data_IF_373047141849
#
_entry.id   IF_373047141849
#
_cell.length_a   1.000
_cell.length_b   1.000
_cell.length_c   1.000
_cell.angle_alpha   90.00
_cell.angle_beta   90.00
_cell.angle_gamma   90.00
#
_symmetry.space_group_name_H-M   'P 1'
#
loop_
_entity.id
_entity.type
_entity.pdbx_description
1 polymer ?
#
# COMPACT_ATOMS: atom_id res chain seq x y z
N UNK A 1 1.00 -37.05 -11.55
CA UNK A 1 0.28 -35.86 -12.51
C UNK A 1 -0.28 -35.03 -11.28
N UNK A 2 -0.96 -35.60 -10.04
CA UNK A 2 -1.95 -34.57 -9.11
C UNK A 2 -0.83 -33.68 -8.24
N UNK A 3 0.09 -34.72 -7.87
CA UNK A 3 1.34 -34.12 -7.18
C UNK A 3 1.96 -32.35 -7.45
N UNK A 4 2.14 -32.58 -8.86
CA UNK A 4 2.81 -31.55 -9.82
C UNK A 4 1.73 -30.33 -9.71
N UNK A 5 0.79 -30.66 -9.70
CA UNK A 5 -0.61 -29.54 -9.62
C UNK A 5 -0.67 -29.01 -8.30
N UNK A 6 -0.83 -30.25 -7.41
CA UNK A 6 -0.75 -29.18 -6.11
C UNK A 6 0.48 -28.02 -5.69
N UNK A 7 1.40 -28.92 -6.01
CA UNK A 7 3.04 -28.43 -5.68
C UNK A 7 2.62 -26.57 -6.82
N UNK A 8 2.29 -26.66 -7.69
CA UNK A 8 2.14 -25.32 -8.53
C UNK A 8 0.85 -24.32 -7.86
N UNK A 9 0.10 -24.74 -7.38
CA UNK A 9 -1.24 -24.38 -7.14
C UNK A 9 -0.40 -23.85 -5.00
N UNK A 10 0.25 -23.96 -5.14
CA UNK A 10 0.89 -23.80 -3.49
C UNK A 10 1.85 -22.64 -3.44
N UNK A 11 2.82 -22.57 -5.27
CA UNK A 11 3.35 -21.64 -5.37
C UNK A 11 3.29 -20.44 -5.49
N UNK A 12 1.80 -20.54 -6.14
CA UNK A 12 1.16 -19.50 -6.59
C UNK A 12 0.23 -18.46 -5.59
N UNK A 13 -0.35 -19.15 -4.67
CA UNK A 13 -1.03 -18.70 -2.99
C UNK A 13 0.60 -17.81 -2.71
N UNK A 14 1.30 -18.29 -2.28
CA UNK A 14 2.35 -17.78 -1.91
C UNK A 14 2.92 -16.72 -2.56
N UNK A 15 2.63 -16.66 -3.72
CA UNK A 15 3.25 -15.00 -4.07
C UNK A 15 2.25 -14.05 -4.07
N UNK A 16 0.51 -14.51 -3.94
CA UNK A 16 -0.34 -13.67 -3.71
C UNK A 16 0.07 -13.03 -2.07
N UNK A 17 0.22 -13.97 -1.35
CA UNK A 17 0.39 -13.56 -0.02
C UNK A 17 1.44 -12.82 -0.06
N UNK A 18 2.92 -13.08 -0.49
CA UNK A 18 4.20 -12.64 -0.36
C UNK A 18 3.60 -10.80 -1.02
N UNK A 19 3.17 -10.82 -2.05
CA UNK A 19 2.37 -9.57 -2.66
C UNK A 19 1.67 -8.79 -1.71
N UNK A 20 0.52 -9.02 -1.26
CA UNK A 20 -0.40 -8.81 -0.24
C UNK A 20 -0.20 -7.97 1.15
N UNK A 21 1.17 -9.17 1.47
CA UNK A 21 1.88 -8.32 2.75
C UNK A 21 3.14 -7.48 2.08
N UNK A 22 3.23 -7.21 1.16
CA UNK A 22 4.23 -5.82 0.63
C UNK A 22 3.60 -5.03 0.45
N UNK A 23 2.24 -4.79 -0.04
CA UNK A 23 1.30 -3.96 0.19
C UNK A 23 0.36 -3.30 1.56
N UNK A 24 0.66 -4.83 2.55
CA UNK A 24 0.34 -3.74 3.48
C UNK A 24 1.44 -3.27 4.61
N UNK A 25 2.68 -4.03 4.31
CA UNK A 25 3.62 -3.37 4.96
C UNK A 25 3.98 -1.40 4.27
N UNK A 26 3.71 -1.74 2.74
CA UNK A 26 3.72 -0.34 2.29
C UNK A 26 2.51 0.94 2.69
N UNK A 27 1.37 0.46 2.99
CA UNK A 27 0.13 1.54 3.31
C UNK A 27 0.66 1.16 4.75
N UNK A 28 1.30 0.69 5.52
CA UNK A 28 1.36 0.66 7.05
C UNK A 28 2.85 1.82 6.77
N UNK A 29 3.68 2.06 6.43
CA UNK A 29 4.91 3.03 6.62
C UNK A 29 4.16 3.81 5.46
N UNK A 30 3.23 4.50 4.58
CA UNK A 30 2.67 5.45 4.78
C UNK A 30 1.76 5.87 5.82
N UNK A 31 0.98 5.57 5.83
CA UNK A 31 0.29 5.84 7.00
C UNK A 31 1.33 6.07 8.53
N UNK A 32 1.74 5.89 8.54
CA UNK A 32 2.91 5.91 9.62
C UNK A 32 3.65 7.72 9.13
N UNK A 33 4.27 7.14 7.98
CA UNK A 33 5.05 9.01 7.70
C UNK A 33 4.17 10.04 7.62
N UNK A 34 2.69 9.88 7.22
CA UNK A 34 1.82 10.72 7.15
C UNK A 34 1.79 11.00 8.70
N UNK A 35 1.30 10.38 9.48
CA UNK A 35 1.05 10.71 11.15
C UNK A 35 2.60 11.40 11.59
N UNK A 36 3.71 11.15 10.93
CA UNK A 36 4.48 11.72 11.82
C UNK A 36 4.86 12.88 11.06
N UNK A 37 4.29 13.35 9.63
CA UNK A 37 4.42 14.55 8.76
C UNK A 37 3.94 15.38 9.37
N UNK A 38 2.03 14.62 9.70
CA UNK A 38 0.87 15.74 10.46
C UNK A 38 1.79 16.78 12.09
N UNK A 39 2.40 16.10 12.37
CA UNK A 39 3.36 16.61 13.55
C UNK A 39 4.63 17.33 13.54
N UNK A 40 5.02 17.11 12.54
CA UNK A 40 6.10 18.19 12.14
C UNK A 40 5.59 19.26 11.04
N UNK A 41 5.07 19.04 10.02
CA UNK A 41 4.88 20.33 9.28
C UNK A 41 4.78 21.60 9.83
N UNK A 42 4.50 23.03 9.13
CA UNK A 42 4.22 24.08 9.75
C UNK A 42 2.70 24.32 9.36
N UNK A 43 2.54 24.31 7.75
CA UNK A 43 1.32 24.74 7.15
C UNK A 43 0.25 24.19 7.56
N UNK A 44 -0.97 24.23 7.90
CA UNK A 44 -2.34 23.66 8.42
C UNK A 44 -2.91 23.02 7.37
N UNK A 45 -2.33 23.19 5.82
CA UNK A 45 -3.07 22.83 5.02
C UNK A 45 -2.36 21.74 4.50
N UNK A 46 -1.47 21.18 4.67
CA UNK A 46 -0.28 20.10 4.84
C UNK A 46 -0.52 19.34 5.66
N UNK A 47 -0.64 19.90 7.44
CA UNK A 47 -0.95 18.75 8.46
C UNK A 47 -2.34 18.25 8.26
N UNK A 48 -3.52 19.02 8.15
CA UNK A 48 -4.61 18.27 7.67
C UNK A 48 -4.90 17.44 6.86
N UNK A 49 -4.07 17.24 5.27
CA UNK A 49 -3.57 16.95 4.22
C UNK A 49 -3.43 15.24 4.71
N UNK A 50 -2.01 15.32 5.96
CA UNK A 50 -1.51 14.69 6.27
C UNK A 50 -2.36 13.30 6.93
N UNK A 51 -3.54 14.08 7.88
CA UNK A 51 -3.96 13.39 9.49
C UNK A 51 -4.98 12.72 8.04
N UNK A 52 -6.10 13.37 7.59
CA UNK A 52 -6.47 12.69 6.67
C UNK A 52 -5.59 11.62 6.00
N UNK A 53 -4.99 11.84 5.11
CA UNK A 53 -4.18 10.63 4.53
C UNK A 53 -3.44 9.66 5.46
N UNK A 54 -2.97 9.47 6.43
CA UNK A 54 -3.19 8.50 7.57
C UNK A 54 -3.90 7.56 8.46
N UNK A 55 -5.33 8.70 8.26
CA UNK A 55 -6.52 7.84 8.53
C UNK A 55 -7.16 6.73 7.49
N UNK A 56 -7.12 7.25 6.08
CA UNK A 56 -7.37 6.27 4.66
C UNK A 56 -6.28 4.97 4.66
N UNK A 57 -5.10 4.98 5.07
CA UNK A 57 -3.94 4.32 4.76
C UNK A 57 -4.34 3.32 5.80
N UNK A 58 -4.65 3.29 6.78
CA UNK A 58 -5.23 2.85 8.29
C UNK A 58 -6.17 1.95 7.93
N UNK A 59 -7.56 2.54 7.53
CA UNK A 59 -8.34 1.79 6.67
C UNK A 59 -8.26 0.78 5.79
N UNK A 60 -7.06 1.14 4.91
CA UNK A 60 -6.72 -0.13 3.81
C UNK A 60 -6.20 -0.84 4.51
N UNK A 61 -4.96 -0.97 5.31
CA UNK A 61 -4.56 -1.76 6.06
C UNK A 61 -5.29 -2.70 6.25
N UNK A 62 -6.31 -1.97 7.57
CA UNK A 62 -7.18 -2.99 7.73
C UNK A 62 -8.37 -4.11 6.70
N UNK A 63 -8.65 -3.27 6.16
CA UNK A 63 -9.33 -4.34 5.14
C UNK A 63 -8.21 -5.35 4.10
N UNK A 64 -6.83 -4.67 4.16
CA UNK A 64 -6.02 -5.87 3.52
C UNK A 64 -5.68 -6.46 4.22
N UNK A 65 -5.43 -6.51 5.54
CA UNK A 65 -5.16 -7.76 6.71
C UNK A 65 -5.80 -8.70 6.95
N UNK A 66 -7.52 -8.47 6.29
CA UNK A 66 -8.62 -9.25 6.62
C UNK A 66 -8.67 -10.08 5.77
N UNK A 67 -7.93 -9.79 4.11
CA UNK A 67 -7.85 -10.71 3.03
C UNK A 67 -6.58 -11.30 3.35
N UNK A 68 -5.26 -11.12 3.96
CA UNK A 68 -4.06 -11.73 4.24
C UNK A 68 -4.43 -12.70 5.57
N UNK A 69 -5.13 -12.58 6.27
CA UNK A 69 -5.69 -13.23 7.50
C UNK A 69 -6.58 -14.72 6.82
N UNK A 70 -7.38 -14.13 5.73
CA UNK A 70 -8.28 -15.50 5.22
C UNK A 70 -7.05 -16.05 4.09
N UNK A 71 -6.18 -15.53 3.79
CA UNK A 71 -4.78 -16.43 2.90
C UNK A 71 -4.60 -17.44 3.55
N UNK A 72 -3.79 -16.62 4.61
CA UNK A 72 -3.18 -17.43 5.24
C UNK A 72 -4.10 -18.56 6.52
N UNK A 73 -4.98 -18.05 6.35
CA UNK A 73 -5.73 -19.69 7.49
C UNK A 73 -6.05 -20.66 6.40
N UNK A 74 -5.27 -20.60 5.38
CA UNK A 74 -5.71 -21.75 4.28
C UNK A 74 -4.37 -22.28 4.08
N UNK A 75 -3.38 -22.04 4.59
CA UNK A 75 -1.91 -22.74 4.46
C UNK A 75 -1.03 -22.55 5.33
N UNK A 76 -0.80 -23.22 6.53
CA UNK A 76 0.41 -23.12 8.08
C UNK A 76 1.88 -22.91 7.52
N UNK A 77 2.32 -23.16 6.13
CA UNK A 77 3.34 -23.08 5.47
C UNK A 77 4.05 -21.63 4.78
N UNK A 78 3.24 -20.91 5.53
CA UNK A 78 3.65 -19.34 4.98
C UNK A 78 4.89 -18.52 5.92
N UNK A 79 4.71 -18.92 7.27
CA UNK A 79 5.82 -18.46 8.36
C UNK A 79 7.10 -18.02 8.05
N UNK A 80 7.47 -19.03 7.02
CA UNK A 80 8.87 -18.99 5.95
C UNK A 80 9.55 -17.48 6.11
N UNK A 81 8.28 -16.41 5.68
CA UNK A 81 8.81 -15.04 4.80
C UNK A 81 8.98 -13.97 6.20
N UNK A 82 8.88 -14.58 6.97
CA UNK A 82 9.20 -13.08 8.22
C UNK A 82 10.17 -12.17 7.90
N UNK A 83 11.59 -12.87 7.51
CA UNK A 83 12.70 -11.97 7.19
C UNK A 83 12.77 -10.99 5.94
N UNK A 84 12.39 -11.87 4.95
CA UNK A 84 12.22 -10.68 3.26
C UNK A 84 11.08 -9.46 4.15
N UNK A 85 9.90 -9.22 4.95
CA UNK A 85 9.39 -8.22 5.14
C UNK A 85 10.23 -7.32 6.00
N UNK A 86 11.20 -7.16 7.15
CA UNK A 86 11.78 -6.51 7.47
C UNK A 86 12.85 -5.93 6.55
N UNK A 87 12.99 -6.10 5.47
CA UNK A 87 14.19 -5.46 4.58
C UNK A 87 13.43 -4.52 3.70
N UNK A 88 11.82 -5.09 3.16
CA UNK A 88 10.61 -4.14 2.65
C UNK A 88 10.41 -3.03 3.03
N UNK A 89 9.96 -3.19 4.92
CA UNK A 89 9.81 -2.33 5.48
C UNK A 89 10.62 -1.20 5.41
N UNK A 90 12.24 -1.67 5.76
CA UNK A 90 13.07 -0.90 5.79
C UNK A 90 13.30 0.01 4.57
N UNK A 91 12.76 -0.67 2.97
CA UNK A 91 13.10 0.34 1.83
C UNK A 91 11.70 1.05 1.43
N UNK A 92 10.57 0.67 1.89
CA UNK A 92 9.57 1.76 2.12
C UNK A 92 9.62 3.04 3.43
N UNK A 93 9.79 2.33 4.22
CA UNK A 93 10.52 3.91 5.18
C UNK A 93 11.45 4.42 4.54
N UNK A 94 12.31 3.82 4.00
CA UNK A 94 12.90 4.83 3.14
C UNK A 94 12.77 5.80 2.59
N UNK A 95 12.03 5.59 1.59
CA UNK A 95 11.36 5.69 0.78
C UNK A 95 10.16 6.94 0.53
N UNK A 96 9.46 6.57 1.42
CA UNK A 96 8.78 6.96 1.95
C UNK A 96 8.28 8.48 3.01
N UNK A 97 9.81 8.88 3.46
CA UNK A 97 9.73 9.85 4.63
C UNK A 97 9.83 11.20 4.08
N UNK A 98 8.97 11.82 4.61
CA UNK A 98 8.55 13.33 4.63
C UNK A 98 9.36 14.08 5.65
N UNK A 99 10.06 15.26 5.33
CA UNK A 99 10.71 15.84 6.04
C UNK A 99 10.42 17.25 6.47
N UNK A 100 9.63 17.84 5.72
CA UNK A 100 9.40 19.40 5.30
C UNK A 100 8.34 19.67 4.35
N UNK A 101 7.46 21.12 4.42
CA UNK A 101 6.70 21.28 3.82
C UNK A 101 6.95 21.37 1.93
N UNK A 102 8.32 22.32 2.30
CA UNK A 102 8.68 22.15 0.45
C UNK A 102 8.66 21.16 -0.12
N UNK A 103 9.04 19.76 0.27
CA UNK A 103 8.70 18.78 -0.41
C UNK A 103 7.80 18.11 -0.55
N UNK A 104 6.62 18.33 0.54
CA UNK A 104 5.70 17.45 0.56
C UNK A 104 4.91 16.86 -0.37
N UNK A 105 4.38 18.19 -1.58
CA UNK A 105 3.72 17.49 -2.54
C UNK A 105 4.45 17.07 -3.75
N UNK A 106 5.57 16.84 -3.35
CA UNK A 106 6.54 16.07 -4.55
C UNK A 106 6.71 14.25 -3.82
N UNK A 107 6.66 14.84 -2.55
CA UNK A 107 6.76 13.67 -2.00
C UNK A 107 5.57 12.69 -2.18
N UNK A 108 4.06 13.10 -1.86
CA UNK A 108 3.14 12.90 -1.79
C UNK A 108 2.73 11.88 -3.17
N UNK A 109 3.35 12.94 -4.23
CA UNK A 109 3.06 12.23 -5.51
C UNK A 109 3.48 11.13 -6.06
N UNK A 110 4.91 11.05 -5.48
CA UNK A 110 5.87 9.58 -5.12
C UNK A 110 5.48 8.62 -4.93
N UNK A 111 5.05 9.02 -3.44
CA UNK A 111 4.25 7.18 -2.93
C UNK A 111 2.80 7.44 -3.58
N UNK A 112 2.10 7.90 -4.13
CA UNK A 112 0.72 7.64 -5.10
C UNK A 112 1.31 6.71 -6.31
N UNK A 113 1.92 7.31 -6.88
CA UNK A 113 2.79 6.22 -7.85
C UNK A 113 3.36 4.52 -7.06
N UNK A 114 4.10 4.89 -6.43
CA UNK A 114 4.75 3.87 -5.63
C UNK A 114 3.58 2.84 -5.05
N UNK A 115 2.33 3.25 -5.26
CA UNK A 115 1.80 3.07 -4.13
C UNK A 115 1.03 2.22 -5.52
N UNK A 116 -0.10 2.90 -6.41
CA UNK A 116 -0.56 2.14 -7.91
C UNK A 116 -0.01 1.34 -8.09
N UNK A 117 1.07 1.06 -8.52
CA UNK A 117 2.49 0.73 -9.37
C UNK A 117 2.45 -0.93 -8.37
N UNK A 118 2.65 -0.96 -6.76
CA UNK A 118 2.31 -2.46 -6.14
C UNK A 118 1.09 -2.94 -5.85
N UNK A 119 -0.19 -2.20 -6.03
CA UNK A 119 -1.73 -2.98 -6.31
C UNK A 119 -1.61 -3.37 -7.69
N UNK A 120 -1.06 -2.75 -8.87
CA UNK A 120 -1.23 -3.18 -10.61
C UNK A 120 -0.18 -4.59 -10.81
N UNK A 121 1.26 -4.48 -9.90
CA UNK A 121 1.65 -5.73 -9.85
C UNK A 121 1.10 -6.72 -8.69
N UNK A 122 0.21 -6.59 -7.78
CA UNK A 122 -0.76 -7.61 -7.22
C UNK A 122 -1.51 -8.60 -8.06
N UNK A 123 -2.36 -7.09 -8.62
CA UNK A 123 -3.71 -7.66 -9.32
C UNK A 123 -3.31 -8.26 -10.50
N UNK A 124 -1.77 -8.31 -11.11
CA UNK A 124 -1.65 -9.04 -12.49
C UNK A 124 -1.40 -10.47 -11.88
N UNK A 125 -1.52 -10.77 -10.78
CA UNK A 125 -1.30 -12.22 -10.61
C UNK A 125 -3.07 -13.34 -10.87
N UNK A 126 -2.50 -14.44 -11.44
CA UNK A 126 -3.76 -15.00 -11.91
C UNK A 126 -4.30 -15.89 -10.62
N UNK A 127 -5.57 -15.98 -10.67
CA UNK A 127 -6.40 -16.20 -9.51
C UNK A 127 -6.18 -15.92 -8.79
N UNK A 128 -6.86 -14.32 -8.53
CA UNK A 128 -6.80 -14.01 -6.92
C UNK A 128 -8.56 -14.51 -6.88
N UNK A 129 -8.49 -14.55 -5.60
CA UNK A 129 -9.95 -14.28 -4.82
C UNK A 129 -10.51 -13.26 -5.15
N UNK A 130 -11.82 -13.43 -5.65
CA UNK A 130 -12.52 -11.93 -6.23
C UNK A 130 -13.00 -11.07 -5.41
N UNK A 131 -12.86 -11.67 -3.88
CA UNK A 131 -12.89 -10.43 -2.53
C UNK A 131 -11.72 -9.81 -2.37
N UNK A 132 -10.36 -10.09 -2.74
CA UNK A 132 -9.28 -9.38 -2.93
C UNK A 132 -9.25 -8.69 -4.05
N UNK A 133 -9.78 -9.56 -5.26
CA UNK A 133 -9.37 -8.35 -6.36
C UNK A 133 -10.46 -7.30 -6.90
N UNK A 134 -11.49 -7.13 -5.70
CA UNK A 134 -12.14 -6.16 -5.68
C UNK A 134 -11.72 -5.38 -4.77
N UNK A 135 -11.53 -5.55 -3.55
CA UNK A 135 -10.33 -4.32 -2.74
C UNK A 135 -9.48 -3.71 -3.30
N UNK A 136 -8.85 -4.67 -4.13
CA UNK A 136 -7.47 -3.63 -4.85
C UNK A 136 -7.88 -2.88 -6.01
N UNK A 137 -9.00 -3.61 -6.53
CA UNK A 137 -9.40 -2.08 -7.93
C UNK A 137 -9.92 -0.94 -6.70
N UNK A 138 -10.62 -1.87 -6.16
CA UNK A 138 -11.01 -0.19 -5.10
C UNK A 138 -10.11 0.93 -4.58
N UNK A 139 -9.11 0.57 -4.07
CA UNK A 139 -8.21 0.84 -3.08
C UNK A 139 -7.33 1.68 -4.58
N UNK A 140 -7.09 1.09 -5.06
CA UNK A 140 -5.84 1.37 -6.44
C UNK A 140 -6.72 2.34 -7.36
N UNK A 141 -8.14 2.53 -7.94
CA UNK A 141 -8.79 3.52 -8.45
C UNK A 141 -8.95 4.40 -7.46
N UNK A 142 -9.18 4.65 -6.03
CA UNK A 142 -9.07 5.65 -5.43
C UNK A 142 -7.87 6.68 -5.67
N UNK A 143 -6.61 5.62 -5.49
CA UNK A 143 -5.39 6.15 -5.45
C UNK A 143 -5.35 7.30 -6.63
N UNK A 144 -5.52 6.20 -8.19
CA UNK A 144 -5.04 6.69 -9.42
C UNK A 144 -5.83 8.00 -9.75
N UNK A 145 -7.25 7.88 -9.12
CA UNK A 145 -8.08 9.37 -9.30
C UNK A 145 -7.50 10.60 -8.69
N UNK A 146 -6.92 10.44 -7.40
CA UNK A 146 -6.27 11.06 -6.36
C UNK A 146 -4.53 11.88 -7.22
N UNK A 147 -4.36 11.00 -7.87
CA UNK A 147 -2.90 10.86 -8.28
C UNK A 147 -3.60 11.96 -9.81
N UNK A 148 -4.61 11.55 -10.47
CA UNK A 148 -4.89 12.39 -11.31
C UNK A 148 -5.44 14.09 -11.26
N UNK A 149 -5.89 14.29 -10.23
CA UNK A 149 -6.06 15.41 -9.51
C UNK A 149 -4.84 16.10 -9.14
N UNK A 150 -4.06 15.68 -8.40
CA UNK A 150 -2.38 16.01 -8.57
C UNK A 150 -1.68 16.50 -9.72
N UNK A 151 -1.87 15.81 -10.67
CA UNK A 151 -1.21 15.81 -12.66
C UNK A 151 -1.98 17.35 -13.03
N UNK A 152 -3.50 17.71 -12.84
CA UNK A 152 -4.00 18.63 -13.30
C UNK A 152 -3.74 19.82 -12.41
N UNK A 153 -2.95 19.87 -11.14
CA UNK A 153 -2.66 21.15 -10.59
C UNK A 153 -3.30 21.36 -9.48
N UNK A 154 -4.69 20.64 -9.40
CA UNK A 154 -5.96 20.80 -8.85
C UNK A 154 -5.70 20.67 -7.10
N UNK A 155 -4.98 20.01 -6.44
CA UNK A 155 -4.07 20.18 -5.49
C UNK A 155 -3.45 21.10 -4.87
N UNK A 156 -2.78 22.02 -5.73
CA UNK A 156 -2.37 23.28 -5.64
C UNK A 156 -3.37 24.48 -5.33
N UNK A 157 -4.33 24.59 -5.79
CA UNK A 157 -5.30 25.55 -5.70
C UNK A 157 -6.41 25.95 -4.69
N UNK A 158 -6.24 24.49 -3.88
CA UNK A 158 -7.10 24.25 -2.53
C UNK A 158 -5.88 25.32 -1.13
N UNK A 159 -4.75 25.72 -1.29
CA UNK A 159 -3.86 25.97 -0.94
C UNK A 159 -3.12 27.16 -0.88
N UNK A 160 -4.03 28.44 -1.87
CA UNK A 160 -3.59 29.45 -1.97
C UNK A 160 -4.89 30.41 -1.22
#
# INVERSE_FOLDING_TARGET
MLSKLKSRVVKRIGQIVEKLNELVILNEEVENAYKKASSKLENNYTKTYAKEKSLERGEFVRFLKNELTKLEANDENLIALKRKFHMVRLNFRKFIKIENDAEFLGKVYEIEVLSINKYDDLLSQINLPLTLCKLLLKQRDFLQARLHVMERGELVVSSS
#
